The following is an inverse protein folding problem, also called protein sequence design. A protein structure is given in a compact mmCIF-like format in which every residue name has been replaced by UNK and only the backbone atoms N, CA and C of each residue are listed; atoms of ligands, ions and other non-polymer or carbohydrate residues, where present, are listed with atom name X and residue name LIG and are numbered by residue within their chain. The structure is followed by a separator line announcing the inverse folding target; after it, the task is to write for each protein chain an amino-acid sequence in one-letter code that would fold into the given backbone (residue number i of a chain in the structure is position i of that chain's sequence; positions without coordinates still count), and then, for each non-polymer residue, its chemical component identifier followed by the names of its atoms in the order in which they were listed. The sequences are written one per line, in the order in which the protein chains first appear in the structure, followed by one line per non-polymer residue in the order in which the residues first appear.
data_IF_452201998444
#
_entry.id   IF_452201998444
#
_cell.length_a   1.000
_cell.length_b   1.000
_cell.length_c   1.000
_cell.angle_alpha   90.00
_cell.angle_beta   90.00
_cell.angle_gamma   90.00
#
_symmetry.space_group_name_H-M   'P 1'
#
loop_
_entity.id
_entity.type
_entity.pdbx_description
1 polymer ?
#
# COMPACT_ATOMS: atom_id res chain seq x y z
N UNK A 1 20.56 30.11 10.72
CA UNK A 1 19.42 30.20 9.91
C UNK A 1 18.68 28.72 9.87
N UNK A 2 17.02 29.50 10.14
CA UNK A 2 16.31 27.80 9.80
C UNK A 2 15.83 27.38 7.90
N UNK A 3 16.28 26.65 7.64
CA UNK A 3 16.21 26.34 6.58
C UNK A 3 14.69 26.31 6.17
N UNK A 4 14.01 27.04 5.50
CA UNK A 4 12.78 26.66 4.80
C UNK A 4 12.65 25.94 4.19
N UNK A 5 11.85 24.61 4.43
CA UNK A 5 11.05 23.60 3.68
C UNK A 5 10.43 24.34 2.70
N UNK A 6 10.95 23.62 1.48
CA UNK A 6 10.00 24.28 0.30
C UNK A 6 8.93 23.53 -0.16
N UNK A 7 7.81 24.03 -1.03
CA UNK A 7 6.72 23.98 -1.16
C UNK A 7 6.75 22.37 -1.99
N UNK A 8 7.84 22.30 -3.18
CA UNK A 8 8.06 20.71 -3.49
C UNK A 8 8.75 19.68 -2.83
N UNK A 9 9.66 19.77 -1.41
CA UNK A 9 9.80 18.84 -0.63
C UNK A 9 8.97 18.56 0.29
N UNK A 10 7.71 19.40 0.69
CA UNK A 10 6.27 19.13 1.10
C UNK A 10 5.82 18.52 0.64
N UNK A 11 5.18 19.01 -0.76
CA UNK A 11 4.89 18.07 -1.33
C UNK A 11 5.07 16.57 -1.67
N UNK A 12 6.58 16.17 -1.62
CA UNK A 12 7.38 15.17 -2.05
C UNK A 12 6.75 14.44 -0.61
N UNK A 13 7.19 15.05 0.84
CA UNK A 13 6.75 14.41 2.01
C UNK A 13 5.27 13.52 2.26
N UNK A 14 3.80 14.82 2.17
CA UNK A 14 2.48 14.31 2.12
C UNK A 14 2.57 12.64 1.01
N UNK A 15 2.81 13.27 -0.15
CA UNK A 15 2.27 11.64 -1.05
C UNK A 15 3.55 10.88 -0.61
N UNK A 16 4.50 10.97 -0.07
CA UNK A 16 5.47 9.91 0.51
C UNK A 16 4.72 9.25 1.79
N UNK A 17 4.00 9.80 2.95
CA UNK A 17 3.41 9.78 3.68
C UNK A 17 2.06 8.82 3.40
N UNK A 18 1.16 9.67 2.57
CA UNK A 18 -0.27 8.82 2.08
C UNK A 18 0.48 7.33 1.19
N UNK A 19 1.46 7.07 0.11
CA UNK A 19 1.63 5.86 -0.24
C UNK A 19 1.85 5.16 0.78
N UNK A 20 2.62 5.84 2.20
CA UNK A 20 3.46 4.41 3.38
C UNK A 20 1.73 3.70 3.85
N UNK A 21 1.15 4.82 4.25
CA UNK A 21 -0.03 4.48 5.09
C UNK A 21 -1.34 3.25 4.39
N UNK A 22 -1.16 4.05 2.72
CA UNK A 22 -2.33 3.77 1.81
C UNK A 22 -1.64 2.30 1.33
N UNK A 23 -0.97 2.39 0.53
CA UNK A 23 0.23 1.50 -0.35
C UNK A 23 1.07 0.46 0.03
N UNK A 24 1.40 0.15 1.24
CA UNK A 24 2.12 -0.98 1.76
C UNK A 24 2.25 -2.20 1.28
N UNK A 25 0.74 -2.78 1.17
CA UNK A 25 0.54 -4.33 0.77
C UNK A 25 0.53 -4.14 -0.75
N UNK A 26 -0.15 -2.86 -1.68
CA UNK A 26 0.35 -3.02 -2.82
C UNK A 26 1.68 -3.33 -3.44
N UNK A 27 2.51 -3.10 -2.85
CA UNK A 27 4.16 -3.51 -3.00
C UNK A 27 4.17 -4.95 -3.12
N UNK A 28 3.92 -5.55 -2.54
CA UNK A 28 4.10 -7.52 -2.23
C UNK A 28 3.07 -7.54 -3.26
N UNK A 29 1.76 -7.24 -3.46
CA UNK A 29 1.36 -8.00 -4.42
C UNK A 29 1.69 -7.17 -6.25
N UNK A 30 2.03 -6.21 -6.62
CA UNK A 30 3.07 -5.81 -7.89
C UNK A 30 4.13 -6.77 -7.83
N UNK A 31 5.01 -6.58 -6.94
CA UNK A 31 6.10 -7.50 -7.05
C UNK A 31 5.96 -9.37 -7.17
N UNK A 32 5.18 -9.70 -6.11
CA UNK A 32 4.76 -11.13 -6.00
C UNK A 32 4.66 -11.26 -7.57
N UNK A 33 3.44 -10.86 -8.43
CA UNK A 33 3.44 -11.26 -9.88
C UNK A 33 4.34 -10.97 -11.02
N UNK A 34 5.61 -10.01 -10.40
CA UNK A 34 6.66 -10.18 -11.57
C UNK A 34 7.28 -11.61 -10.92
N UNK A 35 7.75 -12.05 -10.04
CA UNK A 35 8.21 -12.78 -9.43
C UNK A 35 7.54 -13.79 -9.80
N UNK A 36 6.17 -14.49 -10.07
CA UNK A 36 5.42 -15.76 -10.46
C UNK A 36 5.87 -15.95 -11.78
N UNK A 37 5.97 -14.20 -12.71
CA UNK A 37 5.85 -14.37 -14.58
C UNK A 37 7.43 -14.61 -14.26
N UNK A 38 8.53 -14.40 -13.94
CA UNK A 38 9.81 -15.01 -14.14
C UNK A 38 9.91 -16.80 -13.40
N UNK A 39 8.76 -16.93 -12.87
CA UNK A 39 9.13 -18.54 -12.45
C UNK A 39 8.40 -19.30 -13.74
N UNK A 40 7.69 -18.72 -13.95
CA UNK A 40 6.96 -19.18 -15.49
C UNK A 40 7.65 -19.17 -16.40
N UNK A 41 8.47 -18.20 -16.73
CA UNK A 41 9.20 -18.49 -18.08
C UNK A 41 10.33 -19.23 -17.99
N UNK A 42 11.16 -19.02 -16.73
CA UNK A 42 12.00 -20.54 -16.36
C UNK A 42 11.79 -21.60 -16.68
N UNK A 43 10.41 -22.09 -16.17
CA UNK A 43 10.06 -23.32 -15.85
C UNK A 43 9.08 -24.03 -17.36
N UNK A 44 9.19 -23.26 -18.30
CA UNK A 44 8.71 -23.51 -19.57
C UNK A 44 7.07 -23.59 -19.53
N UNK A 45 6.11 -23.38 -18.60
CA UNK A 45 4.71 -23.45 -18.27
C UNK A 45 4.15 -22.55 -18.27
N UNK A 46 4.05 -21.76 -19.54
CA UNK A 46 3.27 -20.24 -19.75
C UNK A 46 1.89 -20.62 -19.95
N UNK A 47 1.70 -20.44 -18.68
CA UNK A 47 -0.11 -19.87 -18.91
C UNK A 47 -0.42 -18.64 -18.93
N UNK A 48 -1.20 -17.70 -20.43
CA UNK A 48 -1.32 -16.97 -20.41
C UNK A 48 -2.19 -16.51 -19.86
N UNK A 49 -2.98 -16.76 -19.31
CA UNK A 49 -4.28 -16.30 -18.18
C UNK A 49 -3.76 -16.01 -16.99
N UNK A 50 -2.65 -17.06 -16.23
CA UNK A 50 -2.01 -16.33 -14.87
C UNK A 50 -1.14 -15.81 -15.17
N UNK A 51 -0.65 -15.23 -16.47
CA UNK A 51 0.47 -14.49 -16.57
C UNK A 51 0.11 -13.04 -17.05
N UNK A 52 -1.46 -12.97 -17.43
CA UNK A 52 -1.80 -11.71 -17.29
C UNK A 52 -2.27 -10.84 -16.48
N UNK A 53 -2.10 -10.93 -15.16
CA UNK A 53 -1.97 -9.77 -14.40
C UNK A 53 -0.80 -9.36 -14.00
N UNK A 54 0.39 -10.15 -14.22
CA UNK A 54 1.90 -9.50 -13.84
C UNK A 54 2.24 -8.59 -15.49
N UNK A 55 1.88 -9.33 -16.78
CA UNK A 55 1.84 -8.77 -17.76
C UNK A 55 1.13 -7.67 -17.86
N UNK A 56 -0.06 -7.22 -17.59
CA UNK A 56 -0.65 -5.90 -17.95
C UNK A 56 0.09 -4.96 -16.70
N UNK A 57 0.55 -5.30 -15.13
CA UNK A 57 1.56 -4.36 -14.73
C UNK A 57 3.09 -4.66 -14.99
N UNK A 58 3.77 -4.85 -15.76
CA UNK A 58 4.81 -4.90 -16.39
C UNK A 58 4.70 -3.87 -17.79
N UNK A 59 3.72 -4.24 -18.48
CA UNK A 59 3.42 -3.26 -19.48
C UNK A 59 2.71 -1.76 -19.42
N UNK A 60 2.42 -1.39 -17.93
CA UNK A 60 1.79 -0.48 -17.43
C UNK A 60 3.30 0.32 -16.67
N UNK A 61 3.75 -0.11 -15.93
CA UNK A 61 4.81 0.16 -15.15
C UNK A 61 6.29 0.50 -15.92
N UNK A 62 6.65 0.09 -17.05
CA UNK A 62 7.65 -0.12 -17.73
C UNK A 62 7.59 1.12 -18.52
N UNK A 63 6.56 1.77 -19.12
CA UNK A 63 7.01 2.89 -20.35
C UNK A 63 6.83 4.07 -19.24
N UNK A 64 6.28 3.91 -18.29
CA UNK A 64 6.23 5.47 -16.78
C UNK A 64 7.72 5.17 -16.22
N UNK A 65 8.15 4.70 -16.43
CA UNK A 65 9.44 4.56 -15.30
C UNK A 65 10.59 4.66 -16.81
N UNK A 66 10.46 4.40 -17.96
CA UNK A 66 10.95 4.67 -18.84
C UNK A 66 10.94 6.64 -19.01
N UNK A 67 9.77 7.32 -19.12
CA UNK A 67 9.31 8.26 -19.45
C UNK A 67 10.27 8.97 -18.13
N UNK A 68 9.47 8.58 -16.64
CA UNK A 68 10.13 9.78 -15.85
C UNK A 68 11.08 9.30 -14.71
N UNK A 69 12.03 7.67 -14.93
CA UNK A 69 13.47 7.26 -14.74
C UNK A 69 12.72 6.38 -13.09
N UNK A 70 13.64 6.38 -11.99
CA UNK A 70 12.79 5.98 -11.09
C UNK A 70 12.25 6.82 -10.26
N UNK A 71 11.48 7.82 -10.27
CA UNK A 71 10.76 8.70 -9.84
C UNK A 71 9.77 7.88 -9.08
N UNK A 72 9.32 6.51 -9.24
CA UNK A 72 8.44 5.62 -7.85
C UNK A 72 9.07 5.53 -6.79
N UNK A 73 10.43 5.58 -6.76
CA UNK A 73 11.58 4.74 -5.80
C UNK A 73 11.46 6.69 -4.97
N UNK A 74 11.99 7.57 -5.54
CA UNK A 74 11.57 8.53 -4.77
C UNK A 74 10.51 9.15 -4.12
N UNK A 75 9.16 8.80 -4.70
CA UNK A 75 7.94 9.81 -4.18
C UNK A 75 6.98 8.88 -3.56
N UNK A 76 7.11 7.43 -4.18
CA UNK A 76 5.88 6.41 -3.74
C UNK A 76 5.87 5.25 -3.08
N UNK A 77 7.46 4.53 -3.09
CA UNK A 77 7.65 3.33 -2.20
C UNK A 77 8.07 3.97 -0.92
N UNK A 78 6.84 2.90 -0.56
CA UNK A 78 6.81 2.88 0.83
C UNK A 78 8.18 3.14 1.70
N UNK A 79 9.03 1.31 1.28
CA UNK A 79 9.41 1.34 2.13
C UNK A 79 11.36 2.31 1.79
N UNK A 80 10.91 2.94 0.76
CA UNK A 80 11.98 4.45 0.37
C UNK A 80 11.19 5.28 1.40
N UNK A 81 10.52 5.44 1.61
CA UNK A 81 9.59 6.52 2.47
C UNK A 81 10.03 6.29 4.33
N UNK A 82 9.92 4.84 4.94
CA UNK A 82 10.46 4.22 5.85
C UNK A 82 11.89 4.49 5.99
N UNK A 83 12.60 4.11 5.48
CA UNK A 83 14.34 4.40 4.93
C UNK A 83 14.59 6.29 5.17
N UNK A 84 13.49 6.66 4.57
CA UNK A 84 13.69 8.54 4.60
C UNK A 84 13.36 8.75 6.19
N UNK A 85 12.39 8.66 6.48
CA UNK A 85 12.13 8.63 8.07
C UNK A 85 12.52 8.03 9.36
N UNK A 86 13.53 7.36 9.25
CA UNK A 86 14.38 6.72 10.03
C UNK A 86 15.94 7.53 9.54
N UNK A 87 16.04 7.97 8.96
CA UNK A 87 17.25 8.63 8.89
C UNK A 87 17.49 10.10 8.97
N UNK A 88 15.81 11.09 8.91
CA UNK A 88 15.49 12.03 9.53
C UNK A 88 15.22 12.34 11.25
N UNK A 89 14.76 11.29 11.77
CA UNK A 89 14.40 11.09 13.18
C UNK A 89 15.98 11.01 13.80
N UNK A 90 16.56 10.20 13.14
CA UNK A 90 17.76 9.70 13.32
C UNK A 90 18.58 10.61 13.62
N UNK A 91 18.84 11.79 12.41
CA UNK A 91 19.45 13.34 12.72
C UNK A 91 19.25 14.16 13.21
N UNK A 92 17.42 14.30 13.73
CA UNK A 92 17.11 14.95 14.42
C UNK A 92 17.57 14.53 15.75
N UNK A 93 17.10 13.48 16.14
CA UNK A 93 17.58 13.09 17.69
C UNK A 93 19.37 13.13 17.69
N UNK A 94 20.24 12.66 17.16
CA UNK A 94 21.84 12.56 17.56
C UNK A 94 22.52 13.84 17.38
N UNK A 95 22.19 14.66 16.17
CA UNK A 95 22.26 15.52 15.22
C UNK A 95 23.29 15.32 14.53
N UNK A 96 24.33 14.28 14.24
CA UNK A 96 25.66 13.90 13.65
C UNK A 96 25.14 13.44 12.12
N UNK A 97 25.78 14.38 11.26
CA UNK A 97 25.64 13.36 9.61
C UNK A 97 26.89 12.34 9.50
N UNK A 98 26.97 11.39 9.97
CA UNK A 98 27.57 10.06 9.04
C UNK A 98 27.39 10.14 7.47
N UNK A 99 28.59 10.38 7.36
CA UNK A 99 28.98 10.49 5.88
C UNK A 99 30.22 9.61 5.20
N UNK A 100 29.80 8.61 4.41
CA UNK A 100 30.40 7.18 3.47
C UNK A 100 31.55 8.19 2.65
N UNK A 101 32.50 7.52 2.41
CA UNK A 101 33.81 8.24 1.65
C UNK A 101 33.19 8.04 0.09
N UNK A 102 32.69 8.76 -0.55
CA UNK A 102 32.58 8.74 -1.97
C UNK A 102 33.12 7.64 -2.91
N UNK A 103 34.43 6.83 -2.88
CA UNK A 103 35.41 5.26 -3.41
C UNK A 103 33.76 4.42 -2.87
N UNK A 104 34.12 4.46 -1.30
CA UNK A 104 33.64 3.27 -0.68
C UNK A 104 31.64 2.98 -0.97
N UNK A 105 31.17 4.51 -0.87
CA UNK A 105 29.43 4.95 -1.80
C UNK A 105 29.64 3.59 -2.96
N UNK A 106 30.48 4.56 -3.86
CA UNK A 106 30.61 4.33 -5.40
C UNK A 106 30.59 2.70 -5.61
N UNK A 107 31.75 1.77 -4.99
CA UNK A 107 31.32 0.55 -4.82
C UNK A 107 30.14 -0.21 -4.01
N UNK A 108 29.91 -0.02 -3.06
CA UNK A 108 28.63 -0.72 -2.61
C UNK A 108 27.24 -0.35 -3.13
N UNK A 109 27.65 0.85 -4.02
CA UNK A 109 25.87 0.93 -5.14
C UNK A 109 25.68 -0.57 -5.88
N UNK A 110 27.48 -1.21 -6.14
CA UNK A 110 26.90 -2.53 -7.18
C UNK A 110 26.42 -3.68 -6.19
N UNK A 111 26.40 -3.82 -4.73
CA UNK A 111 26.11 -4.88 -4.58
C UNK A 111 24.36 -5.26 -4.43
N UNK A 112 23.84 -4.32 -5.08
CA UNK A 112 22.46 -4.32 -4.92
C UNK A 112 22.58 -5.55 -6.51
N UNK A 113 22.97 -5.02 -7.43
CA UNK A 113 23.46 -5.76 -8.89
C UNK A 113 23.89 -7.42 -8.66
N UNK A 114 24.83 -7.46 -7.43
CA UNK A 114 24.96 -8.68 -6.71
C UNK A 114 23.84 -9.83 -6.56
N UNK A 115 23.49 -9.14 -5.83
CA UNK A 115 22.07 -9.23 -5.25
C UNK A 115 21.06 -9.87 -5.89
N UNK A 116 20.58 -8.79 -7.05
CA UNK A 116 19.99 -9.19 -8.12
C UNK A 116 20.63 -10.63 -9.27
N UNK A 117 21.53 -10.89 -9.15
CA UNK A 117 22.65 -11.97 -10.03
C UNK A 117 21.71 -13.61 -9.00
N UNK A 118 22.61 -13.23 -7.83
CA UNK A 118 22.11 -14.36 -6.70
C UNK A 118 20.48 -14.65 -6.62
N UNK A 119 19.56 -13.68 -6.41
CA UNK A 119 18.09 -14.20 -7.24
C UNK A 119 18.01 -14.87 -7.95
N UNK A 120 18.31 -14.05 -8.80
CA UNK A 120 18.30 -15.08 -10.88
C UNK A 120 19.10 -16.71 -10.15
N UNK A 121 20.32 -16.52 -9.95
CA UNK A 121 20.21 -17.77 -9.46
C UNK A 121 19.71 -18.46 -8.64
N UNK A 122 19.70 -18.51 -7.76
CA UNK A 122 18.11 -19.12 -7.08
C UNK A 122 17.09 -19.15 -7.27
N UNK A 123 16.46 -18.41 -7.68
CA UNK A 123 14.74 -18.58 -8.80
C UNK A 123 15.82 -20.02 -9.89
N UNK A 124 16.40 -20.00 -10.40
CA UNK A 124 16.78 -21.21 -11.52
C UNK A 124 17.15 -22.73 -10.98
N UNK A 125 17.74 -22.52 -9.71
CA UNK A 125 18.35 -23.89 -9.07
C UNK A 125 17.16 -24.55 -8.34
N UNK A 126 16.47 -23.50 -7.23
CA UNK A 126 15.35 -23.92 -6.25
C UNK A 126 14.24 -23.74 -6.54
N UNK A 127 13.81 -22.72 -7.57
CA UNK A 127 12.95 -22.07 -7.59
C UNK A 127 12.19 -21.18 -6.58
N UNK A 128 10.64 -20.74 -6.29
CA UNK A 128 10.02 -20.04 -6.05
C UNK A 128 9.77 -19.90 -4.82
N UNK A 129 9.09 -21.10 -4.10
CA UNK A 129 9.01 -21.63 -2.91
C UNK A 129 9.25 -20.84 -1.47
N UNK A 130 10.72 -20.74 -1.45
CA UNK A 130 11.12 -20.40 -0.28
C UNK A 130 11.33 -19.23 -0.03
N UNK A 131 11.52 -18.34 -1.32
CA UNK A 131 11.90 -16.71 -1.76
C UNK A 131 10.72 -15.88 -0.82
N UNK A 132 9.16 -16.29 -0.55
CA UNK A 132 8.74 -15.60 0.22
C UNK A 132 8.60 -14.86 1.53
N UNK A 133 9.35 -16.18 2.15
CA UNK A 133 9.93 -16.05 3.82
C UNK A 133 10.61 -15.23 4.17
N UNK A 134 11.82 -15.41 3.28
CA UNK A 134 12.97 -14.34 3.28
C UNK A 134 12.51 -13.05 2.69
N UNK A 135 11.70 -12.69 2.28
CA UNK A 135 11.76 -11.52 1.57
C UNK A 135 11.28 -10.11 2.28
N UNK A 136 11.85 -8.96 2.67
CA UNK A 136 12.18 -8.02 3.49
C UNK A 136 10.46 -7.32 3.63
N UNK A 137 10.17 -7.32 2.05
CA UNK A 137 9.29 -6.74 1.84
C UNK A 137 7.61 -7.15 2.39
N UNK A 138 7.38 -8.73 2.34
CA UNK A 138 6.54 -9.29 3.44
C UNK A 138 6.30 -9.18 4.41
N UNK A 139 7.70 -9.07 5.16
CA UNK A 139 7.88 -8.90 6.76
C UNK A 139 7.34 -7.40 6.79
N UNK A 140 7.92 -6.23 5.97
CA UNK A 140 6.99 -4.95 6.02
C UNK A 140 5.46 -4.88 5.65
N UNK A 141 5.18 -4.97 4.82
CA UNK A 141 3.59 -5.50 4.78
C UNK A 141 2.95 -5.94 5.95
N UNK A 142 3.48 -7.20 6.83
CA UNK A 142 2.91 -7.73 7.92
C UNK A 142 3.36 -6.56 9.66
N UNK A 143 3.52 -5.41 9.48
CA UNK A 143 3.94 -4.48 10.73
C UNK A 143 2.66 -4.43 11.02
N UNK A 144 1.39 -4.78 10.73
CA UNK A 144 0.05 -4.42 11.61
C UNK A 144 0.12 -5.23 12.01
N UNK A 145 0.43 -6.59 12.37
CA UNK A 145 0.29 -7.81 12.80
C UNK A 145 0.56 -8.35 13.07
N UNK A 146 1.76 -7.86 14.11
CA UNK A 146 2.94 -8.46 14.83
C UNK A 146 3.01 -9.59 15.32
N UNK A 147 1.61 -10.04 16.48
CA UNK A 147 1.69 -11.29 16.86
C UNK A 147 2.03 -12.95 15.96
N UNK A 148 1.38 -12.37 15.07
CA UNK A 148 1.32 -14.30 14.50
C UNK A 148 2.63 -14.18 13.35
N UNK A 149 2.77 -12.96 12.49
CA UNK A 149 3.57 -12.57 11.49
C UNK A 149 5.46 -12.62 12.15
N UNK A 150 5.55 -12.37 13.39
CA UNK A 150 6.69 -12.86 13.96
C UNK A 150 7.44 -13.75 13.59
N UNK A 151 6.60 -14.81 14.15
CA UNK A 151 7.30 -16.40 13.90
C UNK A 151 7.62 -16.88 12.26
N UNK A 152 6.25 -16.34 11.68
CA UNK A 152 6.31 -16.83 10.28
C UNK A 152 7.46 -15.89 9.45
N UNK A 153 7.88 -14.72 9.83
CA UNK A 153 8.84 -13.72 8.63
C UNK A 153 9.87 -13.95 9.71
N UNK A 154 10.38 -14.74 10.84
CA UNK A 154 11.76 -14.50 11.60
C UNK A 154 13.01 -13.79 10.71
N UNK A 155 13.23 -14.29 9.90
CA UNK A 155 14.12 -13.74 9.19
C UNK A 155 13.59 -12.42 7.94
N UNK A 156 13.09 -12.25 7.78
CA UNK A 156 12.09 -11.39 7.10
C UNK A 156 12.22 -10.06 8.08
N UNK A 157 11.54 -10.30 9.85
CA UNK A 157 12.51 -9.23 10.48
C UNK A 157 13.62 -9.03 10.71
N UNK A 158 14.32 -9.88 10.97
CA UNK A 158 16.04 -9.79 10.95
C UNK A 158 16.43 -9.12 10.00
N UNK A 159 16.57 -8.67 8.87
CA UNK A 159 16.93 -8.33 7.78
C UNK A 159 16.29 -6.63 7.88
N UNK A 160 15.09 -6.59 8.12
CA UNK A 160 14.60 -5.53 8.16
C UNK A 160 15.28 -4.80 9.32
N UNK A 161 15.36 -5.00 10.47
CA UNK A 161 15.55 -4.19 11.33
C UNK A 161 17.76 -3.90 11.43
N UNK A 162 18.23 -5.04 10.19
CA UNK A 162 19.69 -4.46 9.85
C UNK A 162 19.04 -3.23 8.90
N UNK A 163 18.12 -3.96 8.22
CA UNK A 163 18.05 -2.18 7.01
C UNK A 163 17.89 -1.27 7.94
N UNK A 164 17.00 -1.20 9.14
CA UNK A 164 16.52 -0.02 9.62
C UNK A 164 17.91 0.90 9.98
N UNK A 165 18.88 -0.24 10.53
CA UNK A 165 19.96 0.15 11.57
C UNK A 165 20.91 1.17 10.92
N UNK A 166 21.18 0.30 9.21
CA UNK A 166 21.80 1.21 8.36
C UNK A 166 21.23 2.20 7.79
N UNK A 167 19.94 2.78 7.74
CA UNK A 167 19.26 3.65 7.10
C UNK A 167 19.09 4.99 8.30
N UNK A 168 19.47 4.57 10.00
CA UNK A 168 20.09 5.60 10.70
C UNK A 168 21.42 6.45 10.06
N UNK A 169 22.23 5.66 9.85
CA UNK A 169 23.61 5.73 9.35
C UNK A 169 23.55 6.77 7.93
N UNK A 170 22.69 6.16 7.03
CA UNK A 170 22.91 6.18 5.36
C UNK A 170 21.43 6.29 5.17
N UNK A 171 21.41 7.43 4.32
CA UNK A 171 19.89 7.94 3.90
C UNK A 171 19.76 6.90 2.76
N UNK A 172 18.60 6.28 2.69
CA UNK A 172 18.11 5.08 1.73
C UNK A 172 18.86 3.95 1.81
N UNK A 173 19.64 3.56 2.60
CA UNK A 173 20.25 2.34 2.80
C UNK A 173 19.70 1.36 1.80
N UNK A 174 18.83 0.82 1.68
CA UNK A 174 18.46 -0.24 1.37
C UNK A 174 18.28 -0.06 -0.28
N UNK A 175 17.34 0.97 -0.53
CA UNK A 175 17.31 1.57 -1.86
C UNK A 175 18.63 1.58 -2.84
N UNK A 176 19.73 1.92 -1.94
CA UNK A 176 20.74 2.41 -2.82
C UNK A 176 22.01 0.71 -2.66
N UNK A 177 21.74 0.16 -1.90
CA UNK A 177 23.15 -1.13 -2.00
C UNK A 177 22.05 -2.40 -2.14
N UNK A 178 20.63 -2.27 -1.39
CA UNK A 178 20.19 -3.76 -1.36
C UNK A 178 19.15 -4.23 -2.11
N UNK A 179 18.63 -3.15 -2.55
CA UNK A 179 17.04 -3.20 -3.47
C UNK A 179 17.41 -3.61 -4.49
N UNK A 180 16.82 -4.72 -5.19
CA UNK A 180 17.49 -6.05 -6.21
C UNK A 180 16.23 -4.94 -7.53
N UNK A 181 15.31 -4.61 -7.08
CA UNK A 181 14.25 -4.14 -7.52
C UNK A 181 15.06 -2.48 -8.40
N UNK A 182 15.62 -1.66 -7.29
CA UNK A 182 16.63 -0.69 -7.31
C UNK A 182 17.41 -1.30 -8.33
N UNK A 183 18.10 -2.35 -8.29
CA UNK A 183 19.16 -2.23 -9.61
C UNK A 183 18.67 -2.31 -11.14
N UNK A 184 17.21 -3.11 -11.30
CA UNK A 184 16.54 -3.20 -12.45
C UNK A 184 16.09 -1.71 -13.01
N UNK A 185 15.67 -0.95 -12.28
CA UNK A 185 15.00 0.38 -12.21
C UNK A 185 16.32 1.34 -12.69
N UNK A 186 17.12 1.02 -11.96
CA UNK A 186 18.46 1.59 -12.56
C UNK A 186 19.24 1.40 -13.67
N UNK A 187 18.90 0.39 -14.25
CA UNK A 187 19.34 -0.59 -16.01
C UNK A 187 18.50 0.59 -16.66
N UNK A 188 17.29 0.46 -16.32
CA UNK A 188 15.58 0.68 -17.22
C UNK A 188 15.73 2.86 -17.09
N UNK A 189 16.63 3.31 -16.09
CA UNK A 189 16.15 4.72 -16.01
C UNK A 189 17.31 5.73 -16.52
N UNK A 190 18.28 4.64 -16.97
CA UNK A 190 19.45 5.02 -17.99
C UNK A 190 18.97 5.85 -18.87
N UNK A 191 18.45 5.10 -19.67
CA UNK A 191 17.58 5.70 -21.09
C UNK A 191 16.06 6.70 -21.08
N UNK A 192 16.12 7.26 -19.53
CA UNK A 192 15.10 8.08 -19.59
C UNK A 192 14.68 9.17 -19.85
N UNK A 193 13.53 10.07 -20.40
CA UNK A 193 13.42 11.09 -20.70
C UNK A 193 13.50 12.11 -19.86
N UNK A 194 12.83 12.18 -18.75
CA UNK A 194 13.17 13.28 -17.76
C UNK A 194 14.31 13.16 -16.85
N UNK A 195 15.00 13.97 -16.94
CA UNK A 195 17.05 14.38 -16.18
C UNK A 195 17.34 15.76 -15.77
N UNK A 196 17.89 15.48 -14.89
CA UNK A 196 18.09 16.80 -13.92
C UNK A 196 19.29 17.67 -14.90
N UNK A 197 19.46 18.66 -15.17
CA UNK A 197 20.37 19.42 -15.79
C UNK A 197 20.97 20.83 -14.34
N UNK A 198 22.25 20.42 -14.84
CA UNK A 198 23.12 21.32 -13.55
C UNK A 198 24.25 21.54 -14.40
N UNK A 199 24.33 22.65 -15.06
CA UNK A 199 25.83 22.80 -15.87
C UNK A 199 26.85 23.35 -14.60
N UNK A 200 28.31 23.02 -14.87
CA UNK A 200 28.98 23.16 -14.00
C UNK A 200 29.87 25.18 -14.05
N UNK A 201 29.85 25.41 -14.66
CA UNK A 201 30.06 26.65 -15.11
C UNK A 201 29.78 27.41 -14.01
N UNK A 202 28.37 27.69 -13.55
CA UNK A 202 27.77 28.23 -12.67
C UNK A 202 28.02 27.76 -10.93
N UNK A 203 28.66 26.62 -10.66
CA UNK A 203 28.80 25.68 -9.82
C UNK A 203 30.32 26.24 -8.96
N UNK A 204 31.26 26.22 -9.53
CA UNK A 204 32.66 26.69 -9.12
C UNK A 204 32.94 25.22 -8.23
N UNK A 205 33.42 25.30 -6.98
CA UNK A 205 33.68 24.62 -5.92
C UNK A 205 32.62 24.04 -5.59
N UNK A 206 30.94 24.63 -5.29
CA UNK A 206 30.27 24.29 -4.97
C UNK A 206 30.06 22.65 -5.03
N UNK A 207 29.91 22.25 -3.39
CA UNK A 207 29.54 20.83 -3.55
C UNK A 207 27.85 20.76 -2.62
N UNK A 208 27.24 21.43 -2.70
CA UNK A 208 26.31 21.61 -2.10
C UNK A 208 24.57 20.93 -2.43
N UNK A 209 24.86 20.46 -3.36
CA UNK A 209 23.91 19.83 -4.43
C UNK A 209 24.13 17.99 -3.79
N UNK A 210 25.33 17.72 -4.00
CA UNK A 210 26.05 16.26 -3.88
C UNK A 210 26.43 15.63 -2.65
N UNK A 211 26.30 16.60 -1.50
CA UNK A 211 26.12 16.64 0.08
C UNK A 211 24.61 16.55 0.19
N UNK A 212 23.89 16.88 -0.49
CA UNK A 212 22.02 17.02 -0.38
C UNK A 212 21.76 15.75 -0.78
N UNK A 213 22.45 15.06 -1.79
CA UNK A 213 21.70 13.76 -2.55
C UNK A 213 21.78 12.58 -1.94
N UNK A 214 20.20 12.37 -1.88
CA UNK A 214 19.82 10.92 -1.18
C UNK A 214 20.59 9.72 -1.54
N UNK A 215 20.51 9.74 -3.41
CA UNK A 215 21.51 8.67 -3.72
C UNK A 215 23.37 8.69 -3.64
N UNK A 216 23.79 9.51 -2.84
CA UNK A 216 24.74 10.25 -3.47
C UNK A 216 25.55 9.89 -4.72
N UNK A 217 24.85 11.06 -5.43
CA UNK A 217 25.41 11.10 -6.95
C UNK A 217 26.35 12.34 -6.50
N UNK A 218 27.43 12.08 -7.06
CA UNK A 218 28.70 13.28 -7.58
C UNK A 218 28.40 13.99 -8.27
N UNK A 219 27.16 15.03 -7.95
CA UNK A 219 26.56 16.09 -8.83
C UNK A 219 27.51 17.23 -9.53
N UNK A 220 28.51 17.22 -8.74
CA UNK A 220 29.89 18.50 -9.25
C UNK A 220 30.25 17.81 -9.97
N UNK A 221 30.88 16.36 -10.65
CA UNK A 221 31.52 16.09 -11.84
C UNK A 221 30.78 15.61 -13.11
N UNK A 222 29.03 15.90 -12.88
CA UNK A 222 28.31 16.02 -14.23
C UNK A 222 27.59 17.29 -14.28
N UNK A 223 27.59 17.49 -15.94
CA UNK A 223 26.70 18.34 -16.20
C UNK A 223 24.89 18.16 -16.58
N UNK A 224 24.96 16.63 -16.50
CA UNK A 224 23.23 16.37 -16.74
C UNK A 224 23.56 15.36 -16.17
N UNK A 225 22.65 14.55 -15.33
CA UNK A 225 22.15 13.70 -14.11
C UNK A 225 21.39 12.41 -15.15
N UNK A 226 22.59 11.59 -16.03
CA UNK A 226 22.17 10.57 -16.53
C UNK A 226 22.39 9.40 -15.87
N UNK A 227 23.20 9.63 -14.96
CA UNK A 227 22.92 8.29 -13.59
C UNK A 227 21.86 7.31 -13.22
N UNK A 228 21.72 6.13 -13.86
CA UNK A 228 20.54 5.16 -13.30
C UNK A 228 20.35 5.49 -11.93
N UNK A 229 21.08 5.94 -10.91
CA UNK A 229 20.91 6.18 -9.49
C UNK A 229 19.75 7.18 -9.38
N UNK A 230 19.07 8.01 -10.42
CA UNK A 230 19.02 8.85 -9.71
C UNK A 230 17.13 8.63 -9.38
N UNK A 231 16.59 8.96 -8.58
CA UNK A 231 14.97 8.77 -7.92
C UNK A 231 14.44 10.21 -8.12
N UNK A 232 14.70 11.17 -8.70
CA UNK A 232 13.99 12.46 -9.15
C UNK A 232 13.39 12.87 -7.73
N UNK A 233 14.01 12.79 -7.18
CA UNK A 233 13.79 13.19 -5.32
C UNK A 233 13.95 14.82 -5.31
N UNK A 234 14.91 15.45 -6.29
CA UNK A 234 14.81 17.21 -6.88
C UNK A 234 15.17 18.01 -5.52
N UNK A 235 15.64 16.91 -4.54
CA UNK A 235 16.72 18.14 -3.48
C UNK A 235 17.53 18.76 -3.99
N UNK A 236 18.23 18.76 -4.77
CA UNK A 236 18.90 18.89 -5.83
C UNK A 236 19.14 20.39 -6.13
N UNK A 237 17.69 20.52 -6.89
CA UNK A 237 16.97 21.89 -7.07
C UNK A 237 16.92 22.75 -5.90
N UNK A 238 16.54 22.40 -4.91
CA UNK A 238 15.70 23.15 -4.06
C UNK A 238 17.16 24.00 -3.25
N UNK A 239 17.79 22.58 -2.90
CA UNK A 239 19.05 23.50 -2.24
C UNK A 239 20.16 24.58 -2.65
N UNK A 240 19.79 24.38 -3.86
CA UNK A 240 20.55 25.44 -4.83
C UNK A 240 20.23 26.70 -5.06
N UNK A 241 21.59 27.46 -4.03
CA UNK A 241 20.96 28.98 -3.81
C UNK A 241 21.51 30.19 -5.15
N UNK A 242 21.99 29.12 -6.22
CA UNK A 242 22.12 29.96 -7.56
C UNK A 242 20.82 29.41 -8.70
N UNK A 243 20.05 28.93 -7.71
CA UNK A 243 18.76 28.09 -9.29
C UNK A 243 19.32 27.66 -10.33
N UNK A 244 20.67 26.60 -10.40
CA UNK A 244 21.36 26.55 -11.29
C UNK A 244 21.00 25.38 -11.84
N UNK A 245 20.63 24.36 -10.73
CA UNK A 245 19.81 23.20 -11.03
C UNK A 245 18.34 23.05 -11.23
N UNK A 246 18.04 22.55 -12.83
CA UNK A 246 17.02 22.72 -13.46
C UNK A 246 16.24 20.98 -13.68
N UNK A 247 14.97 20.71 -14.32
CA UNK A 247 14.59 19.70 -14.15
C UNK A 247 14.40 20.43 -16.01
N UNK A 248 14.71 19.14 -16.61
CA UNK A 248 14.59 18.58 -18.00
C UNK A 248 13.87 17.47 -18.78
N UNK A 249 13.57 17.89 -19.62
CA UNK A 249 12.23 16.59 -20.86
C UNK A 249 12.63 16.91 -22.14
N UNK A 250 13.76 16.31 -22.81
CA UNK A 250 13.98 15.99 -24.32
C UNK A 250 14.64 17.82 -24.31
N UNK A 251 15.58 18.12 -23.05
CA UNK A 251 16.49 18.84 -22.82
C UNK A 251 15.78 20.37 -22.94
N UNK A 252 14.30 20.39 -23.33
CA UNK A 252 13.34 21.19 -22.73
C UNK A 252 13.40 21.63 -21.04
N UNK A 253 13.54 22.96 -20.61
CA UNK A 253 13.63 23.21 -19.04
C UNK A 253 11.72 23.56 -18.67
N UNK A 254 11.54 22.40 -17.76
CA UNK A 254 10.09 22.25 -17.07
C UNK A 254 9.83 22.65 -15.49
N UNK A 255 9.58 23.19 -15.02
CA UNK A 255 8.57 23.57 -13.84
C UNK A 255 8.46 22.10 -13.21
N UNK A 256 9.66 21.88 -11.99
CA UNK A 256 9.52 20.36 -11.37
C UNK A 256 8.41 20.21 -10.76
N UNK A 257 7.46 20.61 -10.37
CA UNK A 257 5.92 20.93 -9.53
C UNK A 257 5.46 20.14 -10.38
N UNK A 258 4.95 20.49 -11.72
CA UNK A 258 4.29 19.63 -12.67
C UNK A 258 4.88 18.57 -13.27
N UNK A 259 5.56 18.51 -13.86
CA UNK A 259 6.49 17.01 -13.78
C UNK A 259 6.51 16.25 -12.77
N UNK A 260 6.22 16.70 -11.36
CA UNK A 260 5.93 15.69 -10.29
C UNK A 260 4.70 15.15 -10.57
N UNK A 261 3.73 16.59 -10.72
CA UNK A 261 2.38 16.06 -10.13
C UNK A 261 1.72 15.30 -11.39
N UNK A 262 2.55 15.53 -12.57
CA UNK A 262 2.04 14.56 -14.20
C UNK A 262 2.57 13.40 -13.46
N UNK A 263 4.16 13.28 -13.29
CA UNK A 263 4.44 11.91 -12.98
C UNK A 263 3.28 10.91 -11.61
N UNK A 264 2.83 12.05 -10.73
CA UNK A 264 2.36 11.11 -9.79
C UNK A 264 0.71 10.74 -10.03
N UNK A 265 0.11 11.79 -11.05
CA UNK A 265 -1.27 11.17 -11.60
C UNK A 265 -1.13 10.01 -12.67
N UNK A 266 0.11 10.22 -13.25
CA UNK A 266 0.45 9.26 -14.35
C UNK A 266 0.40 7.30 -13.22
N UNK A 267 1.31 7.56 -12.47
CA UNK A 267 1.06 6.36 -11.76
C UNK A 267 0.35 5.85 -10.89
N UNK A 268 -1.13 7.05 -10.68
CA UNK A 268 -2.37 6.65 -9.72
C UNK A 268 -3.26 6.40 -10.51
N UNK A 269 -3.42 6.88 -11.51
CA UNK A 269 -3.98 6.72 -12.80
C UNK A 269 -3.89 5.17 -13.33
N UNK A 270 -2.64 5.16 -13.91
CA UNK A 270 -2.65 3.40 -14.12
C UNK A 270 -2.28 2.32 -12.82
N UNK A 271 -2.06 2.62 -11.58
CA UNK A 271 -2.86 1.82 -10.62
C UNK A 271 -4.48 1.42 -10.65
N UNK A 272 -4.96 2.51 -10.54
CA UNK A 272 -6.72 2.15 -11.11
C UNK A 272 -6.78 1.70 -12.04
N UNK A 273 -6.36 1.91 -12.94
CA UNK A 273 -7.04 1.09 -13.96
C UNK A 273 -6.31 -0.20 -13.94
N UNK A 274 -5.22 -0.32 -13.45
CA UNK A 274 -4.66 -1.84 -13.20
C UNK A 274 -5.44 -2.85 -12.19
N UNK A 275 -6.31 -1.91 -10.94
CA UNK A 275 -6.99 -2.76 -10.18
C UNK A 275 -8.68 -2.89 -10.55
N UNK A 276 -9.18 -2.02 -11.58
CA UNK A 276 -10.37 -1.90 -12.01
C UNK A 276 -10.13 -3.17 -12.94
N UNK A 277 -9.06 -3.36 -13.83
CA UNK A 277 -8.98 -4.27 -14.82
C UNK A 277 -8.70 -5.73 -13.94
N UNK A 278 -8.33 -5.95 -13.00
CA UNK A 278 -7.60 -6.96 -11.95
C UNK A 278 -9.05 -7.31 -11.24
N UNK A 279 -10.01 -6.59 -11.23
CA UNK A 279 -11.63 -7.08 -10.86
C UNK A 279 -11.97 -7.36 -11.90
N UNK A 280 -12.16 -7.11 -13.05
CA UNK A 280 -12.62 -8.04 -14.11
C UNK A 280 -12.27 -9.52 -14.64
N UNK A 281 -11.24 -9.38 -14.88
CA UNK A 281 -10.31 -10.77 -14.63
C UNK A 281 -11.11 -11.96 -13.92
N UNK A 282 -11.33 -11.72 -12.36
CA UNK A 282 -11.76 -12.55 -11.64
C UNK A 282 -13.09 -12.87 -11.93
N UNK A 283 -14.22 -11.99 -12.26
CA UNK A 283 -15.47 -12.55 -12.44
C UNK A 283 -15.42 -13.50 -13.50
N UNK A 284 -14.76 -14.04 -14.65
CA UNK A 284 -14.73 -14.65 -15.74
C UNK A 284 -14.21 -15.65 -16.12
N UNK A 285 -13.66 -16.48 -14.95
CA UNK A 285 -12.70 -17.95 -15.31
C UNK A 285 -13.63 -19.25 -14.12
N UNK A 286 -13.86 -19.99 -14.24
CA UNK A 286 -14.38 -21.48 -13.30
C UNK A 286 -12.87 -22.01 -12.24
N UNK A 287 -12.73 -21.75 -11.36
CA UNK A 287 -11.68 -22.66 -10.66
C UNK A 287 -12.33 -23.63 -10.54
N UNK A 288 -10.95 -24.75 -11.13
CA UNK A 288 -10.87 -26.26 -10.86
C UNK A 288 -10.45 -26.61 -9.87
N UNK A 289 -11.36 -26.83 -8.64
CA UNK A 289 -10.57 -27.54 -7.42
C UNK A 289 -9.84 -29.18 -8.06
N UNK A 290 -8.53 -28.77 -7.53
CA UNK A 290 -7.73 -30.09 -7.29
C UNK A 290 -7.34 -30.66 -5.88
N UNK A 291 -8.12 -31.53 -5.44
CA UNK A 291 -8.41 -32.11 -4.27
C UNK A 291 -6.40 -32.98 -4.22
N UNK A 292 -5.92 -32.68 -2.78
CA UNK A 292 -4.49 -33.35 -2.56
C UNK A 292 -4.86 -34.62 -1.20
N UNK A 293 -5.79 -35.69 -0.60
CA UNK A 293 -5.32 -36.28 0.27
C UNK A 293 -4.44 -36.85 1.35
N UNK A 294 -4.94 -36.32 2.67
CA UNK A 294 -3.94 -37.65 3.35
C UNK A 294 -3.03 -36.91 4.60
N UNK A 295 -2.13 -36.96 5.43
CA UNK A 295 -3.47 -38.44 6.59
C UNK A 295 -3.27 -37.88 8.10
N UNK A 296 -4.43 -38.04 8.55
CA UNK A 296 -4.91 -37.63 9.89
C UNK A 296 -3.79 -38.17 11.20
N UNK A 297 -3.86 -37.34 11.89
CA UNK A 297 -3.80 -37.69 13.95
C UNK A 297 -5.12 -37.61 14.26
N UNK A 298 -6.10 -38.46 14.89
CA UNK A 298 -7.28 -37.67 15.72
C UNK A 298 -7.12 -37.77 16.89
N UNK A 299 -8.28 -37.26 17.63
CA UNK A 299 -8.93 -36.94 18.81
C UNK A 299 -10.34 -36.80 19.24
N UNK A 300 -10.98 -37.74 19.26
CA UNK A 300 -12.65 -37.70 19.38
C UNK A 300 -12.57 -37.39 21.35
N UNK A 301 -13.58 -36.51 20.96
CA UNK A 301 -14.72 -37.36 22.47
C UNK A 301 -16.14 -36.81 21.69
N UNK A 302 -17.23 -37.77 22.07
CA UNK A 302 -18.30 -37.53 21.91
C UNK A 302 -19.35 -37.12 22.52
N UNK A 303 -20.94 -37.63 21.98
CA UNK A 303 -22.48 -37.33 23.21
C UNK A 303 -22.66 -36.44 22.90
N UNK A 304 -24.09 -35.99 23.11
CA UNK A 304 -24.95 -37.14 22.17
C UNK A 304 -26.45 -36.26 21.56
N UNK A 305 -27.15 -36.78 20.49
CA UNK A 305 -28.33 -36.74 20.15
C UNK A 305 -28.91 -35.67 20.29
N UNK A 306 -30.18 -34.97 19.85
CA UNK A 306 -30.86 -36.17 18.80
C UNK A 306 -31.92 -35.35 17.44
N UNK A 307 -31.78 -35.45 16.34
CA UNK A 307 -32.77 -35.51 15.21
C UNK A 307 -33.93 -34.60 15.70
N UNK A 308 -34.99 -33.68 15.13
CA UNK A 308 -34.45 -33.87 13.67
C UNK A 308 -34.92 -32.19 12.55
N UNK A 309 -35.24 -31.75 11.30
CA UNK A 309 -36.07 -32.14 10.17
C UNK A 309 -35.31 -31.11 8.81
N UNK A 310 -35.04 -32.31 7.85
CA UNK A 310 -35.06 -31.64 6.62
C UNK A 310 -34.61 -30.53 5.96
N UNK A 311 -34.11 -30.68 4.73
CA UNK A 311 -33.90 -29.62 3.59
C UNK A 311 -33.63 -28.04 3.57
N UNK A 312 -32.53 -27.77 2.68
CA UNK A 312 -32.18 -27.68 1.33
C UNK A 312 -31.54 -27.07 0.64
N UNK A 313 -30.52 -27.56 -0.14
CA UNK A 313 -29.78 -26.67 -1.34
C UNK A 313 -29.70 -24.60 -1.24
N UNK A 314 -28.49 -24.38 -1.49
CA UNK A 314 -27.96 -23.82 -2.32
C UNK A 314 -27.98 -22.60 -2.90
N UNK A 315 -26.47 -21.74 -3.30
CA UNK A 315 -26.15 -20.82 -4.06
C UNK A 315 -26.94 -19.10 -4.13
N UNK A 316 -26.43 -18.57 -4.09
CA UNK A 316 -25.86 -17.36 -4.68
C UNK A 316 -26.34 -16.18 -4.81
N UNK A 317 -26.12 -15.22 -4.63
CA UNK A 317 -26.52 -13.50 -4.89
C UNK A 317 -27.11 -12.96 -5.80
N UNK A 318 -27.87 -11.68 -5.48
CA UNK A 318 -27.50 -10.90 -6.09
C UNK A 318 -27.86 -9.33 -5.33
N UNK A 319 -26.89 -8.65 -5.15
CA UNK A 319 -27.71 -6.93 -4.50
C UNK A 319 -28.07 -6.34 -5.54
N UNK A 320 -29.18 -6.58 -5.06
CA UNK A 320 -30.51 -5.46 -6.04
C UNK A 320 -30.27 -4.25 -5.15
N UNK A 321 -30.69 -3.43 -6.02
CA UNK A 321 -30.81 -1.76 -5.62
C UNK A 321 -32.30 -1.63 -5.38
N UNK A 322 -32.79 -1.82 -4.28
CA UNK A 322 -34.12 -1.23 -4.29
C UNK A 322 -34.61 0.27 -3.42
N UNK A 323 -34.88 0.84 -4.33
CA UNK A 323 -35.77 2.22 -3.56
C UNK A 323 -37.24 1.47 -3.08
N UNK A 324 -37.68 1.67 -1.74
CA UNK A 324 -38.11 1.31 -0.88
C UNK A 324 -39.70 1.37 -1.73
N UNK A 325 -40.45 0.47 -1.82
CA UNK A 325 -41.51 0.87 -1.75
C UNK A 325 -42.50 0.56 -0.41
N UNK A 326 -43.69 0.63 0.16
CA UNK A 326 -44.75 0.28 1.29
C UNK A 326 -44.89 -1.17 1.13
N UNK A 327 -44.41 -1.64 2.36
CA UNK A 327 -44.88 -2.88 3.13
C UNK A 327 -44.19 -3.70 3.31
N UNK A 328 -43.16 -3.48 3.38
CA UNK A 328 -42.09 -5.24 3.86
C UNK A 328 -42.07 -5.40 5.49
N UNK A 329 -42.47 -4.85 6.13
CA UNK A 329 -42.28 -4.85 7.28
C UNK A 329 -43.58 -5.21 8.33
N UNK A 330 -44.20 -6.02 9.42
CA UNK A 330 -44.94 -6.43 9.97
C UNK A 330 -44.77 -5.04 11.04
N UNK A 331 -46.29 -4.54 11.65
CA UNK A 331 -45.87 -3.77 12.89
C UNK A 331 -45.67 -4.28 14.37
N UNK A 332 -44.87 -4.20 14.76
CA UNK A 332 -44.60 -4.86 16.27
C UNK A 332 -43.02 -3.47 16.84
N UNK A 333 -42.81 -4.35 18.23
CA UNK A 333 -41.40 -3.64 18.66
C UNK A 333 -40.34 -4.70 18.51
N UNK A 334 -39.41 -4.70 17.91
CA UNK A 334 -38.38 -5.52 17.62
C UNK A 334 -37.09 -5.16 18.13
N UNK A 335 -36.32 -6.21 18.86
CA UNK A 335 -34.80 -5.99 19.27
C UNK A 335 -33.37 -6.76 18.40
N UNK A 336 -32.94 -6.10 18.42
CA UNK A 336 -31.83 -6.56 17.24
C UNK A 336 -30.41 -6.35 18.45
N UNK A 337 -29.36 -6.55 17.71
CA UNK A 337 -28.03 -7.16 18.45
C UNK A 337 -26.82 -6.38 17.61
N UNK A 338 -26.38 -5.42 17.52
CA UNK A 338 -25.01 -5.22 16.60
C UNK A 338 -24.01 -5.09 17.09
N UNK A 339 -22.84 -5.06 16.18
CA UNK A 339 -21.28 -4.75 16.85
C UNK A 339 -20.87 -3.53 16.61
N UNK A 340 -20.36 -2.89 17.52
CA UNK A 340 -19.96 -1.54 17.41
C UNK A 340 -18.62 -1.56 17.60
N UNK A 341 -18.11 -0.06 18.13
CA UNK A 341 -16.86 -0.52 18.76
C UNK A 341 -16.32 -1.27 20.13
N UNK A 342 -17.13 -1.72 21.02
CA UNK A 342 -17.52 -2.75 21.86
C UNK A 342 -18.59 -4.10 20.86
N UNK A 343 -18.97 -4.90 21.90
CA UNK A 343 -20.03 -5.86 21.41
C UNK A 343 -20.94 -5.49 22.57
N UNK A 344 -22.61 -6.00 22.12
CA UNK A 344 -23.72 -6.42 22.80
C UNK A 344 -24.76 -4.83 22.77
N UNK A 345 -24.37 -4.33 21.68
CA UNK A 345 -25.04 -2.99 21.44
C UNK A 345 -26.39 -3.56 21.20
N UNK A 346 -27.67 -3.30 22.14
CA UNK A 346 -29.08 -3.55 21.39
C UNK A 346 -30.19 -2.36 21.49
N UNK A 347 -30.62 -2.81 19.87
CA UNK A 347 -31.49 -1.51 19.82
C UNK A 347 -32.68 -2.09 19.82
N UNK A 348 -33.76 -1.25 20.26
CA UNK A 348 -35.43 -1.94 20.08
C UNK A 348 -36.02 -0.75 18.52
N UNK A 349 -36.80 -0.96 17.21
CA UNK A 349 -36.92 -0.92 16.60
C UNK A 349 -38.63 -0.90 16.71
N UNK A 350 -39.09 -0.08 16.63
CA UNK A 350 -40.71 -0.05 16.39
C UNK A 350 -41.14 0.28 14.97
N UNK A 351 -41.78 -0.66 14.57
CA UNK A 351 -42.64 -0.42 13.52
C UNK A 351 -44.41 -0.39 13.46
N UNK A 352 -44.83 1.03 12.77
CA UNK A 352 -46.43 0.91 12.74
C UNK A 352 -46.55 1.56 11.05
N UNK A 353 -47.79 1.17 10.76
CA UNK A 353 -48.23 1.33 9.12
C UNK A 353 -47.05 0.50 7.93
N UNK A 354 -46.42 -0.31 8.72
CA UNK A 354 -45.21 -1.38 8.11
C UNK A 354 -44.19 -0.11 7.10
N UNK A 355 -43.63 1.16 8.25
CA UNK A 355 -42.79 1.93 8.40
C UNK A 355 -42.21 1.82 10.07
N UNK A 356 -40.99 2.45 9.64
CA UNK A 356 -40.20 2.54 11.08
C UNK A 356 -40.41 3.65 11.61
N UNK A 357 -41.37 3.76 13.04
CA UNK A 357 -41.35 5.11 13.48
C UNK A 357 -40.94 5.13 14.90
N UNK A 358 -40.01 4.82 15.44
CA UNK A 358 -38.94 4.87 16.64
C UNK A 358 -38.08 3.88 16.43
N UNK A 359 -36.80 4.32 16.92
CA UNK A 359 -35.32 3.58 17.34
C UNK A 359 -34.58 3.74 18.56
N UNK A 360 -34.69 2.89 19.63
CA UNK A 360 -34.32 3.51 20.79
C UNK A 360 -33.25 2.31 21.33
N UNK A 361 -31.88 3.26 22.19
CA UNK A 361 -30.93 2.55 22.51
C UNK A 361 -31.34 1.36 23.59
N UNK A 362 -31.24 0.40 23.50
CA UNK A 362 -31.49 -0.63 24.97
C UNK A 362 -30.46 -0.66 25.85
N UNK A 363 -29.09 -0.88 25.67
CA UNK A 363 -27.83 -0.92 26.25
C UNK A 363 -26.38 -0.83 25.22
N UNK A 364 -25.81 -0.23 25.99
CA UNK A 364 -24.58 -0.24 25.03
C UNK A 364 -23.07 -0.26 25.75
N UNK A 365 -21.75 -0.80 25.63
CA UNK A 365 -20.70 -0.93 26.04
C UNK A 365 -19.50 0.35 25.12
N UNK A 366 -20.06 1.27 24.21
CA UNK A 366 -19.18 1.80 23.73
C UNK A 366 -18.59 3.03 24.58
N UNK A 367 -17.28 3.75 23.88
CA UNK A 367 -16.78 4.57 24.83
C UNK A 367 -17.55 5.69 24.95
N UNK A 368 -17.67 6.48 26.06
CA UNK A 368 -17.84 7.72 26.29
C UNK A 368 -16.97 8.99 25.44
N UNK A 369 -17.67 10.15 25.00
CA UNK A 369 -17.05 11.29 24.22
C UNK A 369 -17.06 10.47 22.73
N UNK A 370 -17.43 9.10 22.46
CA UNK A 370 -17.78 9.24 20.75
C UNK A 370 -19.23 8.93 20.62
N UNK A 371 -20.05 8.25 21.22
CA UNK A 371 -21.17 7.43 21.33
C UNK A 371 -22.35 8.34 20.77
N UNK A 372 -22.50 9.71 21.20
CA UNK A 372 -23.09 10.18 21.47
C UNK A 372 -23.88 10.94 20.81
N UNK A 373 -22.97 11.23 19.57
CA UNK A 373 -23.12 11.61 18.15
C UNK A 373 -23.86 10.93 17.32
N UNK A 374 -23.06 9.41 17.48
CA UNK A 374 -23.93 8.60 16.48
C UNK A 374 -25.12 8.01 17.24
N UNK A 375 -25.44 8.17 18.21
CA UNK A 375 -26.81 7.79 19.01
C UNK A 375 -28.05 8.49 18.33
N UNK A 376 -27.67 9.90 18.59
CA UNK A 376 -28.69 11.38 17.85
C UNK A 376 -28.73 11.14 16.83
N UNK A 377 -27.99 11.17 16.08
CA UNK A 377 -27.93 11.32 14.27
C UNK A 377 -27.98 10.13 13.65
N UNK A 378 -27.54 8.87 13.85
CA UNK A 378 -28.03 7.60 13.17
C UNK A 378 -29.45 7.05 13.11
N UNK A 379 -30.11 6.98 13.97
CA UNK A 379 -31.41 6.29 14.18
C UNK A 379 -32.32 7.56 13.57
N UNK A 380 -32.30 8.71 13.84
CA UNK A 380 -33.18 10.18 12.94
C UNK A 380 -32.48 9.58 11.43
N UNK A 381 -31.73 9.46 10.63
CA UNK A 381 -31.41 9.18 9.34
C UNK A 381 -31.99 8.22 8.99
N UNK A 382 -32.25 7.41 9.57
CA UNK A 382 -32.89 6.01 9.42
C UNK A 382 -34.38 6.11 9.55
N UNK A 383 -34.58 6.63 10.04
CA UNK A 383 -36.50 6.75 10.40
C UNK A 383 -37.03 8.20 9.52
N UNK A 384 -36.12 8.61 8.96
CA UNK A 384 -36.02 9.44 7.99
C UNK A 384 -36.34 9.00 6.06
N UNK A 385 -34.97 8.21 6.10
CA UNK A 385 -34.76 7.55 4.57
C UNK A 385 -35.49 6.31 4.98
N UNK A 386 -35.79 5.37 6.21
CA UNK A 386 -36.67 4.16 5.73
C UNK A 386 -35.85 3.16 5.32
N UNK A 387 -34.53 3.75 5.59
CA UNK A 387 -33.35 2.34 4.95
C UNK A 387 -32.07 2.29 6.23
N UNK A 388 -31.26 0.78 5.90
CA UNK A 388 -30.26 0.75 6.36
C UNK A 388 -29.07 1.59 6.04
N UNK A 389 -29.08 2.07 4.90
CA UNK A 389 -28.19 2.30 4.07
C UNK A 389 -28.17 4.68 4.11
N UNK A 390 -27.78 4.75 5.63
CA UNK A 390 -27.71 6.16 5.92
C UNK A 390 -25.57 6.02 6.08
N UNK A 391 -25.78 7.26 6.22
CA UNK A 391 -24.11 8.23 6.33
C UNK A 391 -23.34 7.69 8.04
N UNK A 392 -22.28 7.14 7.53
CA UNK A 392 -21.49 7.03 9.49
C UNK A 392 -20.98 8.05 10.13
N UNK A 393 -21.58 8.78 10.99
CA UNK A 393 -20.57 9.72 11.81
C UNK A 393 -18.89 9.61 11.99
N UNK A 394 -18.82 10.88 11.05
CA UNK A 394 -16.82 10.84 11.05
C UNK A 394 -16.30 11.05 13.08
N UNK A 395 -15.34 9.81 12.39
CA UNK A 395 -14.69 9.65 13.95
C UNK A 395 -15.15 8.40 14.72
N UNK A 396 -16.29 8.26 14.75
CA UNK A 396 -17.53 7.31 15.52
C UNK A 396 -17.72 6.17 14.53
N UNK A 397 -17.51 5.73 12.99
CA UNK A 397 -17.76 5.18 12.28
C UNK A 397 -18.16 3.84 12.73
N UNK A 398 -17.36 2.99 13.29
CA UNK A 398 -17.27 1.51 14.17
C UNK A 398 -18.56 1.39 14.77
N UNK A 399 -18.88 2.84 15.84
CA UNK A 399 -20.29 2.51 16.61
C UNK A 399 -21.36 3.12 15.68
N UNK A 400 -21.16 4.14 14.57
CA UNK A 400 -22.09 4.39 13.57
C UNK A 400 -22.73 2.77 12.80
N UNK A 401 -21.91 1.94 12.64
CA UNK A 401 -21.92 0.65 11.69
C UNK A 401 -22.30 -0.35 12.61
N UNK A 402 -22.50 0.00 14.43
CA UNK A 402 -23.07 -0.78 15.09
C UNK A 402 -24.56 -0.73 15.10
N UNK A 403 -25.12 0.93 15.24
CA UNK A 403 -26.62 1.32 15.35
C UNK A 403 -26.78 0.24 13.86
N UNK A 404 -26.44 0.72 13.06
CA UNK A 404 -26.87 0.46 11.56
C UNK A 404 -27.28 -1.79 11.49
N UNK A 405 -25.98 -2.23 11.70
CA UNK A 405 -26.20 -4.15 11.95
C UNK A 405 -27.82 -4.01 13.13
N UNK A 406 -27.29 -3.51 14.10
CA UNK A 406 -28.38 -3.54 15.32
C UNK A 406 -29.58 -3.56 14.09
N UNK A 407 -30.21 -2.24 14.13
CA UNK A 407 -30.76 -2.18 13.09
C UNK A 407 -31.67 -3.34 11.95
N UNK A 408 -30.28 -3.75 11.18
CA UNK A 408 -31.12 -4.71 10.27
C UNK A 408 -31.51 -6.18 10.75
N UNK A 409 -30.52 -6.40 12.22
CA UNK A 409 -30.99 -7.56 12.49
C UNK A 409 -32.37 -7.42 13.13
N UNK A 410 -32.85 -6.58 13.81
CA UNK A 410 -34.27 -5.98 14.12
C UNK A 410 -34.87 -5.98 13.16
N UNK A 411 -35.08 -5.17 11.85
CA UNK A 411 -35.52 -5.51 10.47
C UNK A 411 -35.41 -7.00 10.21
N UNK A 412 -34.85 -7.51 10.35
CA UNK A 412 -35.05 -9.06 9.74
C UNK A 412 -35.72 -10.09 10.83
N UNK A 413 -36.05 -9.54 11.89
CA UNK A 413 -37.32 -9.93 12.65
C UNK A 413 -38.38 -9.57 11.58
N UNK A 414 -38.73 -8.91 11.48
CA UNK A 414 -40.36 -8.39 11.29
C UNK A 414 -40.63 -8.29 9.66
N UNK A 415 -39.89 -9.18 8.88
CA UNK A 415 -40.39 -9.52 7.65
C UNK A 415 -41.23 -10.41 7.85
#
# INVERSE_FOLDING_TARGET
MKKKISKLQILRTIVQVICLIVLPGLFTLSFSEIGKLYSMIIKGNFNLVQALPGLTAAIAVVPITILFGRFFCGWMCAFGTFNDFIYIAFQKMFKKQFRVNERIDSILKYVKYLILALIICFVWTMGNSTLNDYSPWNAFAQIGNFTDAIFQYTFGFILLIFIAVGAMFIERFFCRYLCPLGAIFSIVSKISIFKINKPNDKCGKCRLCTNNCSMGIELYKVNKVSSGECINCLKCIDICPRKNTQASVVNQEINPAIASAVAIAAFTGLYAVSSALGGSVKSNMPVGTNTSNGTNISASNNLNNSSQIQNRTGNSENGISSSLTNGQYKDGTYTGVGHGFRPDLKVSVTISGGKISNIEIISHNESRGYYEQPFDTVPKEIIQSQSTNVDTVSGATRSSNGIISAVEDALSQAK
#
